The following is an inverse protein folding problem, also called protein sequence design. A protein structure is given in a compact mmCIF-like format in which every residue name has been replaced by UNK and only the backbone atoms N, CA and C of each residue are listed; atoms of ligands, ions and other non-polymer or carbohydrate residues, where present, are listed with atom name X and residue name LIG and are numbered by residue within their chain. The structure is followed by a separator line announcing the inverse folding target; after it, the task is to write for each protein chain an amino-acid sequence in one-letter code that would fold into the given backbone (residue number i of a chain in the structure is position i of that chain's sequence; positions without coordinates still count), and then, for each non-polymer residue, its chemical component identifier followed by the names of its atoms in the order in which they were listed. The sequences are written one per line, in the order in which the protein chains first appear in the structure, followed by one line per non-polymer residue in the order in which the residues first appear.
data_IF_527385205409
#
_entry.id   IF_527385205409
#
_cell.length_a   1.000
_cell.length_b   1.000
_cell.length_c   1.000
_cell.angle_alpha   90.00
_cell.angle_beta   90.00
_cell.angle_gamma   90.00
#
_symmetry.space_group_name_H-M   'P 1'
#
loop_
_entity.id
_entity.type
_entity.pdbx_description
1 polymer ?
#
# COMPACT_ATOMS: atom_id res chain seq x y z
N UNK A 1 -1.90 -20.90 -0.82
CA UNK A 1 -2.99 -19.92 0.13
C UNK A 1 -3.24 -19.11 -1.40
N UNK A 2 -3.30 -18.03 -1.29
CA UNK A 2 -2.82 -16.89 -2.76
C UNK A 2 -2.11 -15.99 -1.94
N UNK A 3 -1.15 -15.62 -2.15
CA UNK A 3 -0.60 -14.02 -2.18
C UNK A 3 -1.64 -12.91 -1.92
N UNK A 4 -1.55 -12.00 -0.57
CA UNK A 4 -2.48 -11.13 -0.30
C UNK A 4 -1.62 -9.95 -1.02
N UNK A 5 -1.98 -9.31 -1.78
CA UNK A 5 -1.74 -7.70 -1.89
C UNK A 5 -2.59 -6.99 -0.68
N UNK A 6 -1.36 -6.06 0.01
CA UNK A 6 -1.90 -5.20 0.59
C UNK A 6 -2.21 -3.49 -0.14
N UNK A 7 -3.19 -2.85 -0.31
CA UNK A 7 -3.23 -1.66 -0.91
C UNK A 7 -3.72 -0.59 0.21
N UNK A 8 -2.57 0.42 0.24
CA UNK A 8 -3.25 1.66 1.02
C UNK A 8 -3.83 2.78 -0.06
N UNK A 9 -5.16 2.96 0.07
CA UNK A 9 -5.92 4.22 -0.57
C UNK A 9 -5.88 6.02 0.27
N UNK A 10 -5.57 6.13 -0.89
CA UNK A 10 -5.83 8.04 -0.39
C UNK A 10 -6.82 8.91 -1.31
N UNK A 11 -8.06 9.15 -0.97
CA UNK A 11 -9.07 9.09 -1.49
C UNK A 11 -9.25 10.77 -1.18
N UNK A 12 -9.51 11.76 -2.21
CA UNK A 12 -10.01 12.61 -2.06
C UNK A 12 -11.37 13.39 -2.94
N UNK A 13 -11.69 14.53 -3.13
CA UNK A 13 -12.51 15.41 -4.30
C UNK A 13 -12.44 16.63 -4.17
N UNK A 14 -12.73 17.35 -5.12
CA UNK A 14 -13.35 18.63 -5.04
C UNK A 14 -14.70 18.69 -5.29
N UNK A 15 -15.37 17.41 -5.05
CA UNK A 15 -16.73 17.66 -5.28
C UNK A 15 -17.39 17.64 -3.42
N UNK A 16 -18.51 18.30 -3.60
CA UNK A 16 -18.41 18.64 -2.34
C UNK A 16 -19.24 17.64 -1.59
N UNK A 17 -18.82 16.98 -0.50
CA UNK A 17 -19.74 15.86 -0.10
C UNK A 17 -18.84 14.57 -0.49
N UNK A 18 -17.93 14.01 -1.63
CA UNK A 18 -18.22 12.97 -2.14
C UNK A 18 -17.45 12.06 -1.66
N UNK A 19 -16.63 12.44 -0.78
CA UNK A 19 -15.72 11.63 0.14
C UNK A 19 -16.57 11.10 1.02
N UNK A 20 -17.47 12.22 1.94
CA UNK A 20 -17.94 12.00 3.03
C UNK A 20 -19.62 10.98 2.73
N UNK A 21 -20.06 10.83 1.43
CA UNK A 21 -21.25 9.92 0.60
C UNK A 21 -20.37 8.59 0.77
N UNK A 22 -18.94 8.54 0.29
CA UNK A 22 -17.93 7.28 0.64
C UNK A 22 -18.11 6.56 1.75
N UNK A 23 -17.24 7.41 2.61
CA UNK A 23 -17.02 6.86 3.80
C UNK A 23 -18.64 6.29 4.45
N UNK A 24 -19.16 7.16 4.47
CA UNK A 24 -20.50 6.66 5.33
C UNK A 24 -21.44 5.66 4.93
N UNK A 25 -20.72 5.36 3.64
CA UNK A 25 -21.12 3.84 2.68
C UNK A 25 -20.25 2.96 3.60
N UNK A 26 -19.30 3.38 3.53
CA UNK A 26 -18.53 2.05 4.37
C UNK A 26 -18.58 2.04 5.73
N UNK A 27 -19.37 3.15 6.58
CA UNK A 27 -19.59 2.92 7.82
C UNK A 27 -20.80 2.02 8.16
N UNK A 28 -21.70 2.42 6.80
CA UNK A 28 -23.14 1.86 7.12
C UNK A 28 -22.97 0.28 6.62
N UNK A 29 -21.89 -0.41 6.42
CA UNK A 29 -21.88 -1.62 5.84
C UNK A 29 -20.69 -2.14 6.50
N UNK A 30 -20.33 -1.87 7.70
CA UNK A 30 -19.33 -1.88 8.97
C UNK A 30 -20.29 -2.18 10.58
N UNK A 31 -21.60 -2.74 10.33
CA UNK A 31 -22.27 -2.18 11.63
C UNK A 31 -22.31 -2.71 12.43
N UNK A 32 -21.33 -4.09 12.44
CA UNK A 32 -20.71 -5.02 13.39
C UNK A 32 -19.20 -5.05 13.68
N UNK A 33 -18.25 -3.65 13.40
CA UNK A 33 -17.23 -4.52 13.09
C UNK A 33 -16.20 -5.17 12.69
N UNK A 34 -17.43 -5.56 11.34
CA UNK A 34 -16.67 -6.48 10.62
C UNK A 34 -15.96 -6.19 9.13
N UNK A 35 -14.83 -6.94 8.87
CA UNK A 35 -14.27 -6.53 7.44
C UNK A 35 -15.42 -6.14 6.48
N UNK A 36 -15.32 -5.22 5.33
CA UNK A 36 -16.12 -5.65 4.19
C UNK A 36 -15.82 -5.92 3.23
N UNK A 37 -16.26 -6.98 2.85
CA UNK A 37 -15.95 -8.03 1.39
C UNK A 37 -15.83 -6.90 0.30
N UNK A 38 -15.38 -6.91 -1.36
CA UNK A 38 -14.83 -6.58 -2.11
C UNK A 38 -16.34 -6.71 -2.70
N UNK A 39 -16.61 -7.96 -2.83
CA UNK A 39 -18.00 -8.54 -3.24
C UNK A 39 -19.38 -7.86 -2.94
N UNK A 40 -19.33 -7.46 -1.87
CA UNK A 40 -20.41 -6.85 -1.04
C UNK A 40 -20.64 -5.20 -1.46
N UNK A 41 -19.53 -4.65 -1.41
CA UNK A 41 -18.99 -3.43 -1.78
C UNK A 41 -19.54 -3.34 -3.59
N UNK A 42 -18.47 -3.79 -4.01
CA UNK A 42 -19.57 -4.49 -5.18
C UNK A 42 -20.88 -3.88 -5.72
N UNK A 43 -21.84 -5.20 -5.00
CA UNK A 43 -23.33 -5.42 -5.34
C UNK A 43 -23.84 -3.86 -4.43
N UNK A 44 -23.43 -3.25 -3.39
CA UNK A 44 -23.74 -2.12 -2.91
C UNK A 44 -24.15 -1.32 -4.15
N UNK A 45 -23.15 -0.73 -4.65
CA UNK A 45 -23.09 0.19 -6.09
C UNK A 45 -23.79 -0.41 -7.16
N UNK A 46 -24.15 -1.92 -7.43
CA UNK A 46 -24.45 -2.43 -8.68
C UNK A 46 -23.92 -2.70 -9.54
N UNK A 47 -22.72 -3.06 -9.11
CA UNK A 47 -21.55 -3.16 -10.21
C UNK A 47 -21.12 -4.77 -10.41
N UNK A 48 -21.33 -4.96 -11.66
CA UNK A 48 -21.96 -6.66 -12.09
C UNK A 48 -19.78 -6.34 -12.25
N UNK A 49 -19.37 -7.03 -11.36
CA UNK A 49 -17.83 -7.38 -11.66
C UNK A 49 -17.47 -8.68 -12.09
N UNK A 50 -18.02 -9.63 -12.51
CA UNK A 50 -18.11 -10.89 -13.21
C UNK A 50 -18.20 -10.12 -14.86
N UNK A 51 -18.69 -9.55 -15.44
CA UNK A 51 -19.08 -8.89 -16.80
C UNK A 51 -17.82 -7.48 -16.63
N UNK A 52 -17.47 -6.96 -15.53
CA UNK A 52 -16.35 -6.14 -16.02
C UNK A 52 -15.26 -6.72 -15.75
N UNK A 53 -15.04 -7.88 -15.42
CA UNK A 53 -13.57 -9.04 -15.14
C UNK A 53 -12.71 -8.10 -14.04
N UNK A 54 -13.54 -7.53 -12.92
CA UNK A 54 -12.99 -7.22 -11.89
C UNK A 54 -12.52 -7.78 -10.62
N UNK A 55 -11.59 -7.78 -9.90
CA UNK A 55 -11.32 -8.64 -9.22
C UNK A 55 -11.60 -8.24 -7.95
N UNK A 56 -12.99 -9.34 -7.09
CA UNK A 56 -13.54 -8.85 -5.92
C UNK A 56 -13.11 -9.73 -4.65
N UNK A 57 -11.87 -10.88 -4.96
CA UNK A 57 -11.44 -11.42 -3.26
C UNK A 57 -10.51 -10.80 -2.92
N UNK A 58 -11.16 -10.09 -1.61
CA UNK A 58 -10.55 -9.67 -0.90
C UNK A 58 -11.29 -8.48 -0.02
N UNK A 59 -10.87 -7.79 1.08
CA UNK A 59 -12.00 -7.34 1.83
C UNK A 59 -11.32 -5.46 2.26
N UNK A 60 -12.19 -4.88 2.85
CA UNK A 60 -11.08 -3.34 3.33
C UNK A 60 -11.38 -3.73 4.75
N UNK A 61 -10.21 -3.60 5.35
CA UNK A 61 -10.01 -4.31 7.10
C UNK A 61 -9.89 -2.67 7.71
N UNK A 62 -9.49 -1.79 7.39
CA UNK A 62 -9.17 -0.52 7.58
C UNK A 62 -9.50 0.50 6.87
N UNK A 63 -10.49 1.62 7.22
CA UNK A 63 -10.76 2.82 7.11
C UNK A 63 -11.53 4.06 7.68
N UNK A 64 -10.04 5.30 7.71
CA UNK A 64 -10.47 6.31 8.40
C UNK A 64 -10.63 7.67 7.69
N UNK A 65 -11.48 8.21 8.38
CA UNK A 65 -11.49 9.73 7.72
C UNK A 65 -10.78 10.68 8.21
N UNK A 66 -10.54 11.19 7.70
CA UNK A 66 -9.40 12.86 8.66
C UNK A 66 -10.09 14.11 7.66
N UNK A 67 -11.03 15.03 8.75
CA UNK A 67 -12.16 15.86 8.08
C UNK A 67 -11.32 17.11 8.28
N UNK A 68 -10.14 17.51 8.70
CA UNK A 68 -9.37 18.78 8.34
C UNK A 68 -8.89 18.53 6.83
N UNK A 69 -8.03 17.63 6.77
CA UNK A 69 -7.30 17.48 5.40
C UNK A 69 -8.63 16.93 3.82
N UNK A 70 -9.67 16.41 4.40
CA UNK A 70 -10.60 15.99 3.50
C UNK A 70 -10.25 14.48 3.09
N UNK A 71 -9.32 13.99 3.31
CA UNK A 71 -9.30 12.40 3.11
C UNK A 71 -9.62 11.47 3.86
N UNK A 72 -10.27 10.47 2.52
CA UNK A 72 -10.78 9.21 2.87
C UNK A 72 -9.40 8.38 2.74
N UNK A 73 -9.01 7.71 3.93
CA UNK A 73 -7.39 6.00 3.90
C UNK A 73 -8.51 5.19 4.27
N UNK A 74 -8.39 4.41 3.50
CA UNK A 74 -8.86 2.98 2.90
C UNK A 74 -7.26 1.60 2.96
N UNK A 75 -7.85 0.94 3.45
CA UNK A 75 -6.66 -0.45 3.46
C UNK A 75 -7.33 -1.51 2.91
N UNK A 76 -7.32 -2.14 1.72
CA UNK A 76 -7.67 -3.70 1.45
C UNK A 76 -6.98 -4.47 1.57
N UNK A 77 -7.30 -5.66 1.99
CA UNK A 77 -6.13 -7.36 1.38
C UNK A 77 -6.82 -7.69 0.25
N UNK A 78 -6.19 -8.33 -1.00
CA UNK A 78 -6.53 -8.92 -2.28
C UNK A 78 -5.99 -9.80 -2.47
N UNK A 79 -6.30 -11.13 -3.26
CA UNK A 79 -5.77 -12.12 -4.00
C UNK A 79 -4.96 -11.28 -5.05
N UNK A 80 -3.31 -12.26 -5.00
CA UNK A 80 -2.77 -11.85 -5.60
C UNK A 80 -1.90 -10.57 -6.09
N UNK A 81 -2.95 -9.16 -6.15
CA UNK A 81 -3.13 -8.25 -6.47
C UNK A 81 -4.17 -7.29 -5.53
N UNK A 82 -4.26 -5.84 -6.36
CA UNK A 82 -4.81 -4.65 -5.69
C UNK A 82 -6.32 -5.37 -6.63
N UNK A 83 -7.61 -5.08 -5.53
CA UNK A 83 -8.90 -4.84 -6.83
C UNK A 83 -9.24 -4.13 -7.33
N UNK A 84 -9.08 -2.83 -8.86
CA UNK A 84 -10.01 -1.93 -9.14
C UNK A 84 -11.36 -1.64 -8.86
N UNK A 85 -11.46 -2.34 -7.63
CA UNK A 85 -12.89 -2.09 -7.89
C UNK A 85 -13.42 -0.46 -6.89
N UNK A 86 -12.56 -0.09 -6.25
CA UNK A 86 -12.72 1.24 -5.95
C UNK A 86 -12.83 2.66 -7.12
N UNK A 87 -11.78 2.13 -8.01
CA UNK A 87 -12.00 2.91 -8.90
C UNK A 87 -13.10 2.69 -10.17
N UNK A 88 -13.49 1.14 -10.42
CA UNK A 88 -15.51 0.82 -10.76
C UNK A 88 -16.23 2.02 -10.49
N UNK A 89 -15.86 2.26 -9.08
CA UNK A 89 -16.89 2.65 -8.59
C UNK A 89 -17.01 4.12 -8.82
N UNK A 90 -15.87 4.72 -8.73
CA UNK A 90 -15.28 6.09 -9.27
C UNK A 90 -16.06 6.50 -10.68
N UNK A 91 -15.92 5.99 -11.53
CA UNK A 91 -16.33 5.39 -12.67
C UNK A 91 -17.51 5.83 -12.96
N UNK A 92 -18.41 4.82 -12.02
CA UNK A 92 -20.21 4.84 -12.17
C UNK A 92 -19.98 6.02 -11.38
N UNK A 93 -19.64 6.87 -10.38
CA UNK A 93 -20.17 7.92 -9.72
C UNK A 93 -19.77 9.22 -10.63
N UNK A 94 -19.06 9.20 -11.87
CA UNK A 94 -18.95 9.87 -12.82
C UNK A 94 -17.21 10.30 -12.22
N UNK A 95 -16.75 10.17 -11.76
CA UNK A 95 -14.93 10.53 -11.72
C UNK A 95 -15.06 11.15 -10.79
N UNK A 96 -15.64 11.37 -9.80
CA UNK A 96 -15.83 12.47 -8.57
C UNK A 96 -14.47 12.94 -7.90
N UNK A 97 -14.23 11.69 -7.51
CA UNK A 97 -12.80 10.99 -6.73
C UNK A 97 -11.69 11.30 -7.15
N UNK A 98 -10.98 11.73 -6.16
CA UNK A 98 -9.24 11.64 -6.83
C UNK A 98 -8.61 10.29 -6.16
N UNK A 99 -8.01 9.19 -6.28
CA UNK A 99 -7.62 7.91 -5.90
C UNK A 99 -6.45 7.96 -6.03
N UNK A 100 -5.44 7.99 -5.20
CA UNK A 100 -4.07 7.88 -5.32
C UNK A 100 -4.11 6.45 -4.49
N UNK A 101 -2.77 5.55 -4.48
CA UNK A 101 -2.77 3.97 -3.80
C UNK A 101 -1.44 4.03 -3.75
N UNK A 102 -0.88 3.32 -3.03
CA UNK A 102 0.49 2.33 -2.58
C UNK A 102 0.17 0.70 -2.50
N UNK A 103 0.22 -0.37 -3.78
CA UNK A 103 0.36 -1.38 -3.13
C UNK A 103 2.12 -2.59 -3.10
N UNK A 104 1.58 -3.66 -2.28
CA UNK A 104 2.54 -4.12 -1.64
C UNK A 104 1.98 -5.82 -1.62
N UNK A 105 2.85 -6.54 -2.27
CA UNK A 105 2.35 -8.09 -2.25
C UNK A 105 4.19 -8.85 -2.86
N UNK A 106 4.28 -9.20 -1.32
CA UNK A 106 5.89 -9.41 -1.40
C UNK A 106 6.38 -11.03 -1.65
N UNK A 107 5.11 -11.76 -2.02
CA UNK A 107 5.58 -13.02 -2.79
C UNK A 107 5.76 -13.19 -4.46
N UNK A 108 5.31 -11.73 -5.25
CA UNK A 108 5.43 -11.82 -6.58
C UNK A 108 6.25 -10.47 -6.55
N UNK A 109 6.94 -9.97 -5.69
CA UNK A 109 7.67 -8.74 -5.49
C UNK A 109 6.52 -8.05 -6.21
N UNK A 110 5.85 -7.31 -6.05
CA UNK A 110 4.70 -6.45 -6.42
C UNK A 110 4.97 -5.32 -5.85
N UNK A 111 5.18 -4.49 -5.93
CA UNK A 111 5.46 -2.37 -5.26
C UNK A 111 5.28 -1.68 -6.12
N UNK A 112 4.23 -1.14 -6.31
CA UNK A 112 3.79 0.22 -6.99
C UNK A 112 2.76 1.26 -6.36
N UNK A 113 2.95 2.56 -7.05
CA UNK A 113 2.24 3.72 -6.53
C UNK A 113 1.74 4.01 -7.92
N UNK A 114 0.41 4.78 -7.66
CA UNK A 114 -0.19 5.69 -8.11
C UNK A 114 -0.45 6.62 -7.54
N UNK A 115 -0.02 8.12 -7.64
CA UNK A 115 -0.02 8.93 -6.58
C UNK A 115 -0.35 10.69 -7.28
N UNK A 116 -1.51 10.22 -7.10
CA UNK A 116 -2.16 12.06 -7.98
C UNK A 116 -1.80 13.36 -6.81
N UNK A 117 -1.89 12.77 -5.63
CA UNK A 117 -1.88 14.14 -4.48
C UNK A 117 -0.44 14.09 -3.70
N UNK A 118 0.69 13.18 -3.93
CA UNK A 118 1.69 13.14 -3.14
C UNK A 118 1.87 12.78 -2.33
N UNK A 119 0.90 11.92 -1.92
CA UNK A 119 0.68 11.34 -0.14
C UNK A 119 1.92 10.27 -0.17
N UNK A 120 2.74 9.89 -1.36
CA UNK A 120 4.20 8.59 -1.00
C UNK A 120 4.74 8.62 -1.91
N UNK A 121 5.79 9.98 -1.95
CA UNK A 121 6.71 10.57 -2.85
C UNK A 121 7.82 10.04 -2.64
N UNK A 122 8.17 9.22 -1.15
CA UNK A 122 9.60 8.12 -0.98
C UNK A 122 9.84 7.26 -0.55
N UNK A 123 8.65 6.60 0.04
CA UNK A 123 8.37 5.91 0.71
C UNK A 123 9.52 4.22 -0.08
N UNK A 124 9.36 3.47 0.99
CA UNK A 124 10.50 2.66 0.53
C UNK A 124 9.70 1.29 1.29
N UNK A 125 9.78 -0.09 0.84
CA UNK A 125 9.45 -1.49 1.65
C UNK A 125 10.82 -2.23 2.19
N UNK A 126 11.22 -2.44 3.59
CA UNK A 126 12.17 -3.11 4.20
C UNK A 126 11.61 -4.45 3.95
N UNK A 127 12.23 -5.51 3.87
CA UNK A 127 12.20 -6.40 4.26
C UNK A 127 13.02 -7.55 4.95
N UNK A 128 13.30 -7.73 6.05
CA UNK A 128 14.48 -8.19 6.56
C UNK A 128 14.62 -9.55 7.68
N UNK A 129 15.66 -10.00 8.47
CA UNK A 129 15.41 -11.05 9.47
C UNK A 129 16.74 -11.61 9.61
N UNK A 130 17.00 -11.90 10.56
CA UNK A 130 18.41 -12.59 11.31
C UNK A 130 19.31 -11.57 12.03
N UNK A 131 19.78 -11.92 13.27
CA UNK A 131 21.01 -10.40 13.57
C UNK A 131 22.02 -9.94 12.90
N UNK A 132 22.10 -8.93 12.88
CA UNK A 132 21.27 -7.83 13.50
C UNK A 132 19.91 -6.91 13.54
N UNK A 133 19.09 -7.51 13.14
CA UNK A 133 18.21 -6.96 12.28
C UNK A 133 16.79 -7.70 13.03
N UNK A 134 15.74 -6.96 13.04
CA UNK A 134 14.33 -7.80 13.27
C UNK A 134 13.76 -8.15 12.35
N UNK A 135 13.05 -9.35 12.45
CA UNK A 135 12.24 -10.13 11.13
C UNK A 135 10.89 -9.39 10.99
N UNK A 136 11.28 -8.76 9.49
CA UNK A 136 9.85 -7.86 9.20
C UNK A 136 9.83 -8.01 7.70
N UNK A 137 8.48 -8.17 7.18
CA UNK A 137 8.01 -8.65 5.51
C UNK A 137 7.31 -7.01 5.98
N UNK A 138 8.10 -6.72 4.20
CA UNK A 138 7.53 -5.68 3.63
C UNK A 138 7.35 -4.46 5.10
N UNK A 139 8.03 -3.95 5.72
CA UNK A 139 7.92 -2.81 6.38
C UNK A 139 7.92 -1.38 5.61
N UNK A 140 7.07 -0.52 5.74
CA UNK A 140 7.11 0.99 4.65
C UNK A 140 8.00 2.23 5.80
N UNK A 141 9.24 2.48 5.00
CA UNK A 141 9.76 3.51 5.55
C UNK A 141 9.53 4.96 4.71
N UNK A 142 9.58 5.97 5.35
CA UNK A 142 9.41 7.12 4.98
C UNK A 142 10.15 7.90 4.10
N UNK A 143 11.63 7.14 3.94
CA UNK A 143 12.43 6.69 2.48
C UNK A 143 13.58 6.06 2.34
N UNK A 144 14.07 5.89 1.36
CA UNK A 144 15.17 5.10 1.25
C UNK A 144 16.34 5.26 2.14
N UNK A 145 16.35 6.57 2.05
CA UNK A 145 17.50 7.48 2.97
C UNK A 145 17.28 7.18 4.71
N UNK A 146 16.07 6.63 5.24
CA UNK A 146 16.09 6.41 6.35
C UNK A 146 16.27 4.98 6.68
N UNK A 147 15.63 4.01 5.65
CA UNK A 147 15.71 2.41 5.28
C UNK A 147 17.56 2.68 5.85
N UNK A 148 18.16 3.22 4.59
CA UNK A 148 20.20 3.19 4.83
C UNK A 148 20.27 3.23 6.10
N UNK A 149 19.88 4.35 6.81
CA UNK A 149 20.37 4.78 8.24
C UNK A 149 19.94 3.81 9.22
N UNK A 150 19.07 2.93 9.02
CA UNK A 150 19.01 1.46 9.81
C UNK A 150 20.36 0.87 9.75
N UNK A 151 20.05 0.48 8.42
CA UNK A 151 21.36 -0.66 8.32
C UNK A 151 22.41 0.00 8.48
N UNK A 152 22.74 1.23 8.35
CA UNK A 152 24.15 1.86 8.21
C UNK A 152 24.61 1.07 10.36
N UNK A 153 23.31 2.33 10.78
CA UNK A 153 23.83 1.58 12.21
C UNK A 153 23.56 0.25 13.17
N UNK A 154 23.10 -0.54 12.37
CA UNK A 154 23.08 -1.87 12.85
C UNK A 154 24.05 -2.99 12.48
N UNK A 155 24.75 -2.40 11.32
CA UNK A 155 25.87 -3.01 10.55
C UNK A 155 27.29 -2.36 11.45
N UNK A 156 27.26 -1.02 11.78
CA UNK A 156 28.38 -0.12 11.89
C UNK A 156 29.43 0.04 10.79
N UNK A 157 28.52 0.34 9.48
CA UNK A 157 28.94 0.76 8.69
C UNK A 157 28.20 2.03 8.27
N UNK A 158 29.48 2.53 7.78
CA UNK A 158 29.02 4.26 7.22
C UNK A 158 28.75 4.24 5.30
N UNK A 159 27.41 5.07 5.21
CA UNK A 159 27.41 4.85 3.87
C UNK A 159 28.96 5.75 2.72
N UNK A 160 29.39 6.70 3.72
CA UNK A 160 30.08 7.42 3.27
C UNK A 160 30.12 8.53 2.08
N UNK A 161 30.60 8.03 1.19
CA UNK A 161 30.64 9.18 0.21
C UNK A 161 29.13 9.10 -1.01
N UNK A 162 28.65 7.40 -0.96
CA UNK A 162 27.70 6.89 -1.49
C UNK A 162 26.48 7.70 -1.65
N UNK A 163 25.86 7.35 -3.09
CA UNK A 163 24.31 8.27 -3.39
C UNK A 163 24.17 7.29 -2.48
N UNK A 164 22.27 7.79 -2.13
CA UNK A 164 21.30 6.65 -1.67
C UNK A 164 21.14 5.22 -2.75
N UNK A 165 21.00 6.07 -3.84
CA UNK A 165 21.04 4.50 -4.80
C UNK A 165 21.92 3.28 -4.58
N UNK A 166 23.09 4.21 -5.10
CA UNK A 166 24.63 3.20 -4.77
C UNK A 166 24.83 2.72 -3.36
N UNK A 167 24.14 3.24 -2.33
CA UNK A 167 24.57 2.88 -0.86
C UNK A 167 23.23 1.55 -0.72
N UNK A 168 21.92 1.58 -1.67
CA UNK A 168 20.84 0.50 -1.50
C UNK A 168 21.50 -0.51 -2.54
N UNK A 169 22.18 -0.29 -3.28
CA UNK A 169 22.22 -1.44 -4.07
C UNK A 169 23.73 -2.33 -3.25
N UNK A 170 24.30 -1.22 -2.79
CA UNK A 170 25.39 -2.13 -2.12
C UNK A 170 24.34 -3.12 -0.48
N UNK A 171 23.48 -2.41 0.01
CA UNK A 171 23.23 -2.95 1.18
C UNK A 171 22.11 -4.49 0.64
N UNK A 172 21.86 -4.04 -0.54
CA UNK A 172 21.03 -5.02 -1.39
C UNK A 172 21.80 -6.32 -1.62
N UNK A 173 23.23 -5.81 -1.88
CA UNK A 173 23.65 -7.39 -2.50
C UNK A 173 24.83 -7.77 -1.53
N UNK A 174 24.84 -6.98 0.00
CA UNK A 174 25.99 -7.12 0.93
C UNK A 174 25.65 -8.87 1.38
N UNK A 175 26.80 -9.94 1.50
CA UNK A 175 26.85 -10.87 1.66
C UNK A 175 26.81 -11.17 3.09
N UNK A 176 25.69 -11.45 4.06
CA UNK A 176 25.80 -12.00 5.19
C UNK A 176 27.00 -13.06 6.04
N UNK A 177 27.14 -13.14 6.83
CA UNK A 177 27.77 -14.59 7.50
C UNK A 177 26.93 -15.86 7.70
N UNK A 178 25.94 -16.06 7.70
CA UNK A 178 24.41 -16.55 7.62
C UNK A 178 23.49 -16.24 6.71
N UNK A 179 23.51 -17.33 6.16
CA UNK A 179 22.14 -17.37 4.77
C UNK A 179 20.79 -17.05 5.20
N UNK A 180 20.63 -17.26 6.75
CA UNK A 180 18.87 -16.73 7.12
C UNK A 180 19.10 -15.28 7.38
N UNK A 181 20.39 -14.49 7.35
CA UNK A 181 20.31 -13.09 7.67
C UNK A 181 20.51 -12.34 6.25
N UNK A 182 18.80 -11.75 6.24
CA UNK A 182 19.36 -10.43 4.92
C UNK A 182 18.57 -9.03 5.26
N UNK A 183 18.77 -8.11 4.38
CA UNK A 183 18.13 -7.41 4.33
C UNK A 183 17.66 -6.42 3.28
N UNK A 184 16.76 -6.41 2.55
CA UNK A 184 16.65 -5.90 1.04
C UNK A 184 15.58 -4.92 1.55
N UNK A 185 16.33 -3.85 0.52
CA UNK A 185 15.47 -2.09 0.48
C UNK A 185 14.90 -2.21 -1.17
N UNK A 186 13.55 -2.16 -0.92
CA UNK A 186 12.67 -2.17 -2.36
C UNK A 186 12.08 -0.18 -2.64
N UNK A 187 12.29 -0.37 -3.74
CA UNK A 187 11.49 1.35 -4.06
C UNK A 187 10.48 0.69 -5.00
N UNK A 188 9.26 1.69 -4.80
CA UNK A 188 8.20 1.50 -5.39
C UNK A 188 8.12 2.15 -7.22
N UNK A 189 7.33 1.19 -7.95
CA UNK A 189 7.44 1.73 -9.39
C UNK A 189 6.32 2.92 -9.70
N UNK A 190 5.89 3.74 -9.95
CA UNK A 190 5.05 4.54 -10.03
C UNK A 190 4.27 4.42 -12.05
N UNK A 191 3.02 4.30 -11.50
CA UNK A 191 1.98 4.08 -12.45
C UNK A 191 1.73 5.50 -12.99
#
# INVERSE_FOLDING_TARGET
MANQATTLYRITSDTPNAVIDFWNTLQNMNVNNTNIWLGDLAKHYGIDFEARHISVRGLIYWAEYNEEDNILSVETESAWDRSELIEEINKDLGNVLSVSFRVIECGCEVYYIHDEGNYFPEECCVSSSGEPFEDACDDVYESVSDAIKEWCSKMGIEQGQRTDEEMMDFINEYEYDNDETYFYIRTFVFE
#
